data_IF_210147755705
#
_entry.id   IF_210147755705
#
_cell.length_a   1.000
_cell.length_b   1.000
_cell.length_c   1.000
_cell.angle_alpha   90.00
_cell.angle_beta   90.00
_cell.angle_gamma   90.00
#
_symmetry.space_group_name_H-M   'P 1'
#
loop_
_entity.id
_entity.type
_entity.pdbx_description
1 polymer ?
#
# COMPACT_ATOMS: atom_id res chain seq x y z
N UNK A 1 21.20 32.38 -7.55
CA UNK A 1 20.51 31.20 -7.37
C UNK A 1 19.40 31.55 -6.06
N UNK A 2 18.13 31.68 -6.67
CA UNK A 2 17.17 32.16 -5.65
C UNK A 2 17.01 31.40 -4.19
N UNK A 3 16.77 31.94 -3.64
CA UNK A 3 17.09 30.74 -2.16
C UNK A 3 15.17 31.19 -1.76
N UNK A 4 14.31 31.73 -2.40
CA UNK A 4 13.09 31.91 -2.59
C UNK A 4 12.28 31.42 -2.95
N UNK A 5 11.62 30.40 -2.11
CA UNK A 5 10.71 29.37 -2.44
C UNK A 5 9.47 29.16 -1.55
N UNK A 6 9.95 28.45 -0.37
CA UNK A 6 9.44 28.31 0.60
C UNK A 6 10.26 28.58 2.31
N UNK A 7 9.47 29.26 2.83
CA UNK A 7 10.24 29.71 4.08
C UNK A 7 9.34 28.53 5.26
N UNK A 8 10.12 28.03 6.35
CA UNK A 8 10.03 27.45 6.85
C UNK A 8 8.75 27.34 7.75
N UNK A 9 8.65 28.61 7.83
CA UNK A 9 7.00 28.89 8.39
C UNK A 9 5.61 28.36 7.68
N UNK A 10 5.82 27.47 6.49
CA UNK A 10 4.77 27.53 5.42
C UNK A 10 4.21 26.39 6.82
N UNK A 11 2.62 25.93 6.99
CA UNK A 11 2.19 25.01 7.70
C UNK A 11 1.61 23.74 6.90
N UNK A 12 2.52 24.07 5.21
CA UNK A 12 2.47 22.83 4.49
C UNK A 12 3.32 21.99 3.99
N UNK A 13 5.00 22.84 4.40
CA UNK A 13 5.87 22.31 3.84
C UNK A 13 6.25 20.81 4.54
N UNK A 14 6.77 20.02 3.88
CA UNK A 14 7.35 18.58 3.96
C UNK A 14 8.75 18.26 3.84
N UNK A 15 9.59 19.13 3.74
CA UNK A 15 10.66 18.93 4.05
C UNK A 15 11.35 18.36 2.68
N UNK A 16 10.88 18.84 2.00
CA UNK A 16 11.05 17.64 0.38
C UNK A 16 12.74 17.58 0.43
N UNK A 17 13.59 18.69 0.44
CA UNK A 17 14.78 19.46 -0.38
C UNK A 17 15.84 19.50 0.91
N UNK A 18 15.43 19.05 2.04
CA UNK A 18 16.48 19.37 2.88
C UNK A 18 16.19 18.53 4.23
N UNK A 19 17.45 18.10 5.52
CA UNK A 19 16.62 17.12 6.68
C UNK A 19 15.75 18.40 7.57
N UNK A 20 14.71 17.53 7.59
CA UNK A 20 13.82 17.59 9.05
C UNK A 20 14.58 18.29 10.13
N UNK A 21 14.46 19.39 10.67
CA UNK A 21 14.87 19.93 11.83
C UNK A 21 14.52 18.96 12.88
N UNK A 22 15.44 19.09 14.43
CA UNK A 22 15.11 17.38 15.08
C UNK A 22 13.84 17.94 16.21
N UNK A 23 13.46 19.29 16.12
CA UNK A 23 11.97 19.94 16.74
C UNK A 23 11.02 19.89 16.19
N UNK A 24 11.38 19.46 14.77
CA UNK A 24 10.25 19.38 13.70
C UNK A 24 9.65 17.69 13.57
N UNK A 25 10.83 16.83 14.15
CA UNK A 25 10.48 15.15 13.95
C UNK A 25 9.28 15.10 14.68
N UNK A 26 8.83 14.06 13.85
CA UNK A 26 7.16 13.40 14.44
C UNK A 26 7.66 12.43 15.68
N UNK A 27 6.60 11.95 16.54
CA UNK A 27 6.97 10.74 17.69
C UNK A 27 7.32 9.44 16.48
N UNK A 28 7.76 8.61 17.46
CA UNK A 28 7.94 7.09 16.46
C UNK A 28 6.48 6.24 16.79
N UNK A 29 5.67 6.68 18.03
CA UNK A 29 4.21 6.20 17.65
C UNK A 29 3.70 6.94 16.50
N UNK A 30 3.82 8.00 16.65
CA UNK A 30 2.93 8.72 15.13
C UNK A 30 2.91 7.73 14.08
N UNK A 31 4.35 8.07 13.63
CA UNK A 31 4.98 6.92 12.68
C UNK A 31 4.76 5.64 12.21
N UNK A 32 4.25 5.49 13.24
CA UNK A 32 3.82 3.83 13.09
C UNK A 32 2.17 3.40 13.28
N UNK A 33 1.40 4.62 13.46
CA UNK A 33 0.13 4.82 13.44
C UNK A 33 -0.12 4.96 11.87
N UNK A 34 0.92 5.82 11.34
CA UNK A 34 0.51 6.74 9.75
C UNK A 34 1.02 5.11 9.03
N UNK A 35 2.01 4.02 9.85
CA UNK A 35 2.56 3.41 8.84
C UNK A 35 1.75 2.05 8.84
N UNK A 36 0.88 1.85 9.37
CA UNK A 36 0.19 0.74 10.18
C UNK A 36 -1.40 1.12 9.31
N UNK A 37 -1.50 2.32 9.47
CA UNK A 37 -2.83 2.87 8.05
C UNK A 37 -2.56 2.50 7.21
N UNK A 38 -1.12 2.82 6.72
CA UNK A 38 -0.98 2.28 5.48
C UNK A 38 -0.47 0.83 5.01
N UNK A 39 -0.27 0.41 5.45
CA UNK A 39 -0.37 -0.98 5.26
C UNK A 39 -1.42 -2.10 5.47
N UNK A 40 -2.72 -1.56 6.11
CA UNK A 40 -4.03 -2.27 6.58
C UNK A 40 -4.69 -1.42 5.34
N UNK A 41 -4.61 -1.86 4.08
CA UNK A 41 -5.09 -1.02 2.83
C UNK A 41 -6.44 -2.37 2.34
N UNK A 42 -7.30 -2.03 1.58
CA UNK A 42 -7.92 -3.01 1.00
C UNK A 42 -7.11 -3.76 -0.18
N UNK A 43 -6.25 -2.94 -0.91
CA UNK A 43 -5.11 -3.99 -1.69
C UNK A 43 -4.49 -4.29 -1.06
N UNK A 44 -3.78 -5.23 0.26
CA UNK A 44 -3.17 -6.07 0.91
C UNK A 44 -4.21 -7.13 1.17
N UNK A 45 -5.81 -7.08 1.71
CA UNK A 45 -6.34 -7.77 1.44
C UNK A 45 -6.71 -8.84 -0.01
N UNK A 46 -6.73 -7.80 -0.77
CA UNK A 46 -7.46 -8.79 -2.19
C UNK A 46 -5.57 -9.30 -2.65
N UNK A 47 -4.74 -8.88 -2.23
CA UNK A 47 -3.41 -9.94 -2.41
C UNK A 47 -2.96 -11.29 -1.77
N UNK A 48 -3.70 -11.17 -0.41
CA UNK A 48 -4.16 -12.11 0.20
C UNK A 48 -4.98 -13.08 -0.20
N UNK A 49 -6.37 -12.86 -0.97
CA UNK A 49 -7.39 -13.84 -1.42
C UNK A 49 -6.59 -14.09 -2.75
N UNK A 50 -5.85 -13.37 -3.48
CA UNK A 50 -5.33 -13.86 -4.62
C UNK A 50 -4.02 -14.86 -4.56
N UNK A 51 -3.64 -14.78 -3.18
CA UNK A 51 -2.65 -15.87 -3.12
C UNK A 51 -3.40 -17.33 -2.67
N UNK A 52 -4.48 -17.33 -2.10
CA UNK A 52 -5.17 -18.45 -1.37
C UNK A 52 -5.92 -18.66 -2.79
N UNK A 53 -6.10 -18.37 -4.00
CA UNK A 53 -6.40 -18.85 -5.39
C UNK A 53 -6.01 -19.67 -5.45
N UNK A 54 -3.95 -19.69 -5.41
CA UNK A 54 -3.23 -20.40 -6.10
C UNK A 54 -2.28 -21.59 -5.15
N UNK A 55 -2.38 -21.23 -3.93
CA UNK A 55 -1.72 -21.57 -2.81
C UNK A 55 -2.39 -22.02 -1.57
N UNK A 56 -2.64 -23.51 -1.06
CA UNK A 56 -3.11 -23.55 -0.14
C UNK A 56 -2.73 -22.80 1.31
N UNK A 57 -3.35 -22.71 2.51
CA UNK A 57 -3.58 -21.61 3.50
C UNK A 57 -1.67 -21.92 3.80
N UNK A 58 -1.36 -23.17 4.16
CA UNK A 58 0.26 -23.32 5.04
C UNK A 58 1.14 -22.48 4.26
N UNK A 59 1.08 -22.69 2.93
CA UNK A 59 2.25 -22.47 2.10
C UNK A 59 1.89 -20.80 1.70
N UNK A 60 0.63 -20.47 1.48
CA UNK A 60 0.12 -19.14 1.35
C UNK A 60 1.19 -18.09 2.42
N UNK A 61 0.67 -18.90 4.17
CA UNK A 61 0.86 -18.03 5.30
C UNK A 61 2.47 -18.07 5.11
N UNK A 62 2.77 -18.91 5.19
CA UNK A 62 4.37 -18.74 5.15
C UNK A 62 5.06 -18.18 3.99
N UNK A 63 4.65 -18.11 2.75
CA UNK A 63 4.87 -17.29 1.87
C UNK A 63 5.15 -15.98 2.60
N UNK A 64 3.93 -15.18 3.03
CA UNK A 64 3.19 -13.83 3.45
C UNK A 64 4.43 -14.04 4.90
N UNK A 65 4.67 -14.75 5.92
CA UNK A 65 5.74 -14.18 6.78
C UNK A 65 6.93 -13.51 6.28
N UNK A 66 7.18 -15.08 5.40
CA UNK A 66 8.76 -14.94 5.12
C UNK A 66 9.27 -13.55 4.28
N UNK A 67 8.11 -13.21 3.27
CA UNK A 67 8.29 -11.96 2.58
C UNK A 67 8.16 -10.53 3.45
N UNK A 68 7.04 -11.00 4.56
CA UNK A 68 6.97 -9.99 5.52
C UNK A 68 8.39 -9.85 6.40
N UNK A 69 8.76 -10.66 7.06
CA UNK A 69 10.29 -10.81 7.34
C UNK A 69 11.33 -9.54 7.04
N UNK A 70 11.28 -10.22 5.56
CA UNK A 70 11.98 -9.73 4.46
C UNK A 70 12.32 -8.20 4.78
N UNK A 71 11.05 -8.20 4.06
CA UNK A 71 10.81 -6.51 3.90
C UNK A 71 10.78 -5.80 5.34
N UNK A 72 10.49 -6.18 6.33
CA UNK A 72 10.26 -5.28 7.83
C UNK A 72 12.27 -5.54 8.02
N UNK A 73 13.24 -6.57 7.65
CA UNK A 73 14.27 -6.16 7.90
C UNK A 73 15.31 -4.88 6.81
N UNK A 74 14.16 -4.61 5.43
CA UNK A 74 15.19 -4.23 4.34
C UNK A 74 14.44 -2.60 5.20
N UNK A 75 12.95 -2.18 5.50
CA UNK A 75 12.35 -1.53 6.01
C UNK A 75 13.29 -0.86 7.64
N UNK A 76 13.37 -1.89 7.97
CA UNK A 76 14.23 -1.17 9.39
C UNK A 76 15.50 -0.60 8.86
N UNK A 77 16.71 -1.29 8.03
CA UNK A 77 18.02 -0.67 7.52
C UNK A 77 17.39 0.59 6.99
N UNK A 78 16.84 0.76 6.29
CA UNK A 78 16.91 1.77 5.46
C UNK A 78 15.71 3.28 6.29
N UNK A 79 14.75 2.70 7.16
CA UNK A 79 14.34 3.30 7.75
C UNK A 79 15.02 4.36 9.04
N UNK A 80 16.27 3.29 9.62
CA UNK A 80 16.75 3.54 10.52
C UNK A 80 17.79 4.44 10.36
N UNK A 81 18.33 4.83 9.14
CA UNK A 81 18.95 5.58 8.51
C UNK A 81 18.53 7.07 8.23
N UNK A 82 17.45 6.72 7.81
CA UNK A 82 16.49 8.08 6.97
C UNK A 82 16.18 8.45 8.66
N UNK A 83 15.33 8.57 9.32
CA UNK A 83 15.06 8.80 10.31
C UNK A 83 16.01 9.47 11.79
N UNK A 84 17.24 8.49 11.61
CA UNK A 84 18.29 9.42 12.02
C UNK A 84 18.67 10.59 11.57
N UNK A 85 19.22 10.32 9.84
CA UNK A 85 19.52 11.94 9.49
C UNK A 85 18.47 12.91 8.84
N UNK A 86 17.00 12.42 9.55
CA UNK A 86 15.76 13.18 9.01
C UNK A 86 15.28 13.49 7.28
N UNK A 87 15.89 12.43 6.76
CA UNK A 87 15.83 12.43 4.81
C UNK A 87 14.82 11.87 4.31
N UNK A 88 14.82 12.37 2.88
CA UNK A 88 13.72 11.28 2.35
C UNK A 88 14.67 10.14 1.92
N UNK A 89 13.82 8.87 1.16
CA UNK A 89 14.92 7.41 0.82
C UNK A 89 15.17 8.55 -0.64
N UNK A 90 14.37 9.40 -1.33
CA UNK A 90 15.26 10.02 -2.71
C UNK A 90 16.56 11.05 -2.72
N UNK A 91 16.73 11.52 -1.20
CA UNK A 91 17.65 12.28 -0.85
C UNK A 91 18.55 11.20 0.07
N UNK A 92 18.52 9.97 0.20
CA UNK A 92 19.53 8.87 1.05
C UNK A 92 19.97 8.08 -0.27
N UNK A 93 18.89 8.35 -1.33
CA UNK A 93 19.90 7.23 -2.58
C UNK A 93 21.13 8.39 -3.29
N UNK A 94 21.23 9.42 -3.25
CA UNK A 94 22.14 10.77 -3.45
C UNK A 94 23.38 10.02 -2.85
N UNK A 95 23.85 9.29 -1.69
CA UNK A 95 25.18 8.83 -1.33
C UNK A 95 25.37 8.01 -2.30
N UNK A 96 24.81 6.83 -2.72
CA UNK A 96 24.98 5.69 -3.55
C UNK A 96 25.20 6.16 -4.82
N UNK A 97 24.23 6.89 -5.30
CA UNK A 97 23.95 7.17 -6.54
C UNK A 97 24.45 8.76 -7.14
N UNK A 98 25.01 9.25 -6.34
CA UNK A 98 24.93 10.70 -6.65
C UNK A 98 23.85 11.51 -6.84
N UNK A 99 24.42 12.82 -7.07
CA UNK A 99 23.07 13.73 -8.13
C UNK A 99 21.77 13.49 -8.92
N UNK A 100 22.46 13.29 -10.08
CA UNK A 100 21.98 12.48 -11.46
C UNK A 100 21.24 11.05 -11.24
N UNK A 101 21.90 10.29 -10.41
CA UNK A 101 21.30 8.88 -10.54
C UNK A 101 19.95 9.04 -9.23
N UNK A 102 20.39 9.88 -8.36
CA UNK A 102 19.05 9.78 -7.51
C UNK A 102 17.49 10.32 -8.08
N UNK A 103 17.71 11.52 -9.20
CA UNK A 103 16.93 11.91 -10.24
C UNK A 103 16.29 10.52 -10.51
N UNK A 104 16.79 10.11 -11.10
CA UNK A 104 15.72 8.45 -11.52
C UNK A 104 15.94 7.84 -10.86
N UNK A 105 16.41 7.57 -9.37
CA UNK A 105 15.43 6.77 -8.44
C UNK A 105 13.93 7.64 -7.69
N UNK A 106 14.44 8.79 -7.89
CA UNK A 106 12.95 9.76 -7.87
C UNK A 106 12.15 9.95 -8.63
N UNK A 107 12.13 9.72 -10.27
CA UNK A 107 11.47 9.42 -11.39
C UNK A 107 10.33 8.21 -10.95
N UNK A 108 11.32 6.54 -11.13
CA UNK A 108 10.93 5.67 -10.93
C UNK A 108 9.86 5.70 -9.57
N UNK A 109 10.39 6.10 -8.51
CA UNK A 109 9.61 6.16 -6.93
C UNK A 109 8.14 7.10 -7.47
N UNK A 110 8.20 8.18 -8.16
CA UNK A 110 7.31 8.84 -8.70
C UNK A 110 6.17 7.99 -9.61
N UNK A 111 6.57 6.91 -10.47
CA UNK A 111 6.18 6.51 -11.21
C UNK A 111 5.27 5.14 -10.44
N UNK A 112 6.13 4.81 -9.88
CA UNK A 112 5.41 3.69 -8.73
C UNK A 112 4.11 4.04 -7.78
N UNK A 113 4.41 5.10 -7.32
CA UNK A 113 3.21 5.81 -6.53
C UNK A 113 2.28 5.96 -7.35
N UNK A 114 2.22 6.81 -8.29
CA UNK A 114 1.22 6.82 -9.74
C UNK A 114 0.39 5.93 -10.00
N UNK A 115 1.31 4.69 -10.38
CA UNK A 115 1.02 3.05 -10.62
C UNK A 115 -0.11 2.45 -9.18
N UNK A 116 0.49 2.99 -8.04
CA UNK A 116 -0.13 2.22 -6.79
C UNK A 116 -1.24 3.12 -6.58
N UNK A 117 -1.33 4.64 -6.66
CA UNK A 117 -2.22 5.37 -6.47
C UNK A 117 -3.70 4.97 -7.82
N UNK A 118 -3.09 4.36 -8.98
CA UNK A 118 -4.38 4.56 -10.01
C UNK A 118 -4.78 2.98 -9.39
N UNK A 119 -4.16 1.82 -9.22
CA UNK A 119 -4.72 1.07 -8.79
C UNK A 119 -5.40 0.66 -7.03
N UNK A 120 -5.31 1.55 -6.83
CA UNK A 120 -6.54 1.96 -5.50
C UNK A 120 -7.51 3.11 -5.80
N UNK A 121 -7.32 3.55 -6.68
CA UNK A 121 -8.80 4.41 -7.22
C UNK A 121 -9.97 3.28 -8.00
N UNK A 122 -9.16 2.21 -8.65
CA UNK A 122 -10.07 1.18 -10.12
C UNK A 122 -10.58 0.54 -8.47
N UNK A 123 -10.20 -0.01 -7.78
CA UNK A 123 -10.40 -1.06 -6.83
C UNK A 123 -11.53 -0.19 -5.75
N UNK A 124 -11.67 1.27 -5.68
CA UNK A 124 -12.35 1.76 -4.74
C UNK A 124 -13.89 2.12 -6.09
N UNK A 125 -13.85 1.98 -7.38
CA UNK A 125 -14.61 2.29 -8.09
C UNK A 125 -15.65 1.42 -8.16
N UNK A 126 -14.69 -0.32 -8.44
CA UNK A 126 -15.07 -1.29 -8.60
C UNK A 126 -15.97 -1.85 -7.07
N UNK A 127 -15.71 -1.67 -6.03
CA UNK A 127 -16.29 -1.78 -5.01
C UNK A 127 -17.48 -1.08 -4.67
N UNK A 128 -17.83 0.14 -5.10
CA UNK A 128 -18.75 0.92 -5.00
C UNK A 128 -19.73 0.64 -6.03
N UNK A 129 -19.37 -0.11 -6.79
CA UNK A 129 -20.37 -0.32 -8.29
C UNK A 129 -21.09 -1.42 -7.71
N UNK A 130 -20.36 -2.39 -6.94
CA UNK A 130 -20.25 -3.97 -6.50
C UNK A 130 -22.04 -3.34 -5.77
N UNK A 131 -21.30 -2.58 -4.38
CA UNK A 131 -22.10 -2.02 -3.47
C UNK A 131 -23.00 -1.50 -3.80
N UNK A 132 -23.38 -1.21 -4.72
CA UNK A 132 -24.47 0.00 -4.62
C UNK A 132 -24.82 0.17 -6.58
N UNK A 133 -25.50 -0.98 -7.32
CA UNK A 133 -25.60 -1.48 -8.83
C UNK A 133 -26.74 -0.39 -8.88
N UNK A 134 -26.94 0.10 -10.52
CA UNK A 134 -27.68 0.57 -11.06
C UNK A 134 -27.85 1.89 -11.05
N UNK A 135 -26.94 3.16 -10.63
CA UNK A 135 -26.83 4.01 -10.43
C UNK A 135 -25.61 4.73 -11.21
N UNK A 136 -25.74 6.14 -12.26
CA UNK A 136 -24.83 6.54 -12.74
C UNK A 136 -23.44 7.03 -12.28
N UNK A 137 -23.53 7.15 -10.74
CA UNK A 137 -22.14 7.75 -10.24
C UNK A 137 -21.85 6.63 -9.47
N UNK A 138 -22.31 5.38 -9.93
CA UNK A 138 -21.89 4.28 -8.87
C UNK A 138 -20.98 3.02 -10.18
N UNK A 139 -21.53 4.00 -11.45
CA UNK A 139 -20.78 2.81 -12.17
C UNK A 139 -19.11 3.08 -11.95
N UNK A 140 -18.59 1.82 -12.35
CA UNK A 140 -16.90 1.71 -12.17
C UNK A 140 -15.83 2.99 -12.57
N UNK A 141 -16.46 3.48 -13.68
CA UNK A 141 -15.54 4.39 -14.03
C UNK A 141 -15.76 5.92 -13.59
N UNK A 142 -16.86 6.25 -12.93
CA UNK A 142 -17.42 7.43 -12.37
C UNK A 142 -16.92 7.47 -11.04
N UNK A 143 -17.08 6.47 -10.31
CA UNK A 143 -16.60 5.62 -8.98
C UNK A 143 -15.41 5.99 -8.68
N UNK A 144 -14.44 5.74 -9.02
CA UNK A 144 -13.44 5.38 -9.89
C UNK A 144 -12.63 6.91 -9.76
N UNK A 145 -13.36 8.02 -10.56
CA UNK A 145 -12.73 9.43 -10.89
C UNK A 145 -13.14 10.48 -9.40
N UNK A 146 -14.14 10.15 -9.07
CA UNK A 146 -14.93 10.89 -7.78
C UNK A 146 -13.97 10.48 -6.51
N UNK A 147 -13.99 9.43 -6.45
CA UNK A 147 -13.27 8.37 -5.63
C UNK A 147 -11.46 9.16 -5.58
N UNK A 148 -11.22 9.10 -6.94
CA UNK A 148 -9.42 9.40 -7.03
C UNK A 148 -9.54 11.06 -6.59
N UNK A 149 -10.81 11.53 -6.74
CA UNK A 149 -10.46 13.05 -6.16
C UNK A 149 -10.74 12.94 -5.13
N UNK A 150 -11.36 12.32 -4.50
CA UNK A 150 -11.58 12.44 -2.62
C UNK A 150 -9.96 12.28 -2.44
N UNK A 151 -9.93 11.05 -2.93
CA UNK A 151 -8.29 10.43 -2.21
C UNK A 151 -6.92 11.62 -2.22
N UNK A 152 -7.14 12.60 -3.37
CA UNK A 152 -6.25 13.38 -3.80
C UNK A 152 -6.32 14.39 -2.75
N UNK A 153 -8.04 15.03 -2.30
CA UNK A 153 -8.04 15.80 -1.56
C UNK A 153 -7.34 15.79 -0.02
N UNK A 154 -7.24 14.80 0.16
CA UNK A 154 -6.84 14.06 1.43
C UNK A 154 -5.01 14.55 1.44
N UNK A 155 -4.69 13.79 0.05
CA UNK A 155 -3.32 13.98 -0.36
C UNK A 155 -2.51 15.56 0.02
N UNK A 156 -3.38 16.60 -0.65
CA UNK A 156 -3.25 17.52 -0.65
C UNK A 156 -2.69 18.16 0.59
N UNK A 157 -3.82 17.74 1.73
CA UNK A 157 -3.72 18.41 3.10
C UNK A 157 -2.11 17.93 3.75
N UNK A 158 -1.14 16.87 3.03
CA UNK A 158 -0.10 16.12 3.53
C UNK A 158 0.02 15.48 4.77
N UNK A 159 0.71 15.49 5.04
CA UNK A 159 1.34 14.53 6.50
C UNK A 159 -0.04 14.17 7.35
N UNK A 160 -0.50 15.87 7.82
CA UNK A 160 -1.65 15.51 8.89
C UNK A 160 -2.68 15.22 8.24
N UNK A 161 -3.05 15.21 7.14
CA UNK A 161 -4.48 14.74 6.71
C UNK A 161 -4.35 13.22 6.67
N UNK A 162 -3.22 12.71 6.53
CA UNK A 162 -3.20 11.45 6.81
C UNK A 162 -2.67 10.73 7.85
N UNK A 163 -2.17 11.42 8.58
CA UNK A 163 -2.45 11.48 10.00
C UNK A 163 -3.85 11.04 10.91
N UNK A 164 -4.57 11.85 10.94
CA UNK A 164 -6.08 11.86 10.94
C UNK A 164 -6.87 10.52 10.57
N UNK A 165 -6.84 10.71 9.11
CA UNK A 165 -7.14 9.66 8.17
C UNK A 165 -6.65 8.20 8.59
N UNK A 166 -5.43 7.77 8.94
CA UNK A 166 -5.28 6.44 9.57
C UNK A 166 -5.59 6.73 11.59
N UNK A 167 -5.68 7.99 11.72
CA UNK A 167 -5.99 7.38 13.50
C UNK A 167 -7.75 6.81 13.14
N UNK A 168 -8.59 7.17 12.76
CA UNK A 168 -9.84 6.83 12.07
C UNK A 168 -9.93 5.30 11.68
N UNK A 169 -8.87 5.46 10.31
CA UNK A 169 -9.45 4.32 9.23
C UNK A 169 -8.76 2.85 9.76
N UNK A 170 -7.13 3.05 10.64
CA UNK A 170 -6.40 1.99 10.66
C UNK A 170 -7.40 0.95 11.65
N UNK A 171 -7.76 1.56 13.17
CA UNK A 171 -8.25 0.37 13.91
C UNK A 171 -9.75 0.27 13.39
N UNK A 172 -10.65 1.05 12.83
CA UNK A 172 -11.57 0.31 12.11
C UNK A 172 -11.47 -0.85 11.03
N UNK A 173 -10.46 -0.33 9.88
CA UNK A 173 -10.09 -1.57 8.98
C UNK A 173 -9.49 -3.12 9.94
N UNK A 174 -8.52 -2.71 10.73
CA UNK A 174 -8.37 -3.63 11.48
C UNK A 174 -9.35 -4.25 12.57
N UNK A 175 -9.88 -3.83 12.76
CA UNK A 175 -11.58 -4.58 13.85
C UNK A 175 -12.67 -5.00 12.67
N UNK A 176 -12.66 -4.58 11.30
CA UNK A 176 -13.67 -5.42 10.33
C UNK A 176 -12.51 -6.83 9.70
N UNK A 177 -11.20 -6.77 9.59
CA UNK A 177 -10.33 -7.90 9.05
C UNK A 177 -10.45 -8.65 10.39
N UNK A 178 -10.36 -8.61 11.64
CA UNK A 178 -10.75 -9.40 12.91
C UNK A 178 -12.10 -9.72 12.81
N UNK A 179 -12.83 -9.18 12.88
CA UNK A 179 -14.44 -9.74 12.55
C UNK A 179 -14.50 -10.66 11.07
N UNK A 180 -14.00 -10.44 9.95
CA UNK A 180 -13.80 -11.26 8.97
C UNK A 180 -13.52 -12.73 9.16
N UNK A 181 -12.42 -12.80 10.02
CA UNK A 181 -11.57 -13.55 10.05
C UNK A 181 -12.37 -14.35 11.26
N UNK A 182 -12.15 -14.25 11.89
CA UNK A 182 -13.61 -14.30 13.20
C UNK A 182 -14.94 -15.07 12.78
N UNK A 183 -15.74 -14.66 12.00
CA UNK A 183 -17.21 -14.80 10.94
C UNK A 183 -16.42 -16.26 10.05
N UNK A 184 -15.60 -16.27 9.08
CA UNK A 184 -14.98 -17.07 8.32
C UNK A 184 -14.43 -18.61 8.82
N UNK A 185 -13.95 -18.15 10.23
CA UNK A 185 -13.31 -19.42 11.16
C UNK A 185 -14.50 -20.01 11.50
N UNK A 186 -15.75 -19.33 12.29
CA UNK A 186 -17.03 -20.16 13.07
C UNK A 186 -17.82 -20.60 11.92
N UNK A 187 -17.61 -20.26 10.32
CA UNK A 187 -18.96 -20.49 9.80
C UNK A 187 -18.47 -21.81 8.65
N UNK A 188 -16.98 -21.71 8.56
CA UNK A 188 -16.26 -22.68 7.54
C UNK A 188 -15.22 -23.73 8.46
N UNK A 189 -15.15 -23.10 9.63
CA UNK A 189 -14.07 -24.29 10.64
C UNK A 189 -12.91 -23.83 10.38
N UNK A 190 -11.83 -24.04 11.00
CA UNK A 190 -10.65 -24.29 11.14
C UNK A 190 -9.66 -25.25 10.27
N UNK A 191 -10.71 -26.18 10.44
CA UNK A 191 -9.81 -27.10 9.92
C UNK A 191 -10.11 -27.66 8.49
N UNK A 192 -11.42 -26.76 7.52
CA UNK A 192 -11.89 -26.71 6.49
C UNK A 192 -10.77 -25.68 5.58
N UNK A 193 -10.80 -24.79 6.58
CA UNK A 193 -9.69 -23.63 6.30
C UNK A 193 -8.33 -23.85 5.47
N UNK A 194 -7.49 -24.99 6.46
CA UNK A 194 -6.07 -25.45 6.94
C UNK A 194 -6.03 -26.43 5.96
N UNK A 195 -7.59 -27.74 5.70
CA UNK A 195 -6.99 -28.42 4.57
C UNK A 195 -7.90 -28.01 2.91
N UNK A 196 -7.92 -26.43 2.74
CA UNK A 196 -8.38 -26.12 1.45
C UNK A 196 -7.21 -26.07 0.16
N UNK A 197 -7.45 -26.76 -1.25
CA UNK A 197 -6.65 -27.16 -2.12
C UNK A 197 -7.01 -25.71 -3.10
N UNK A 198 -6.21 -25.15 -3.49
CA UNK A 198 -6.06 -24.18 -4.93
C UNK A 198 -7.08 -25.07 -5.90
N UNK A 199 -7.85 -24.04 -6.22
CA UNK A 199 -8.30 -24.44 -7.83
C UNK A 199 -7.58 -24.49 -8.96
N UNK A 200 -6.19 -23.82 -8.58
CA UNK A 200 -5.25 -23.88 -10.03
C UNK A 200 -3.90 -23.55 -8.74
N UNK A 201 -3.77 -24.74 -8.52
CA UNK A 201 -2.30 -24.55 -7.56
C UNK A 201 -0.95 -24.04 -9.27
N UNK A 202 -0.21 -23.02 -8.42
CA UNK A 202 0.67 -22.31 -9.25
C UNK A 202 2.11 -23.00 -8.73
N UNK A 203 2.12 -24.13 -9.44
CA UNK A 203 3.94 -24.65 -9.27
C UNK A 203 5.18 -23.54 -9.41
N UNK A 204 4.99 -22.00 -9.73
CA UNK A 204 6.04 -21.18 -9.21
C UNK A 204 5.13 -19.64 -9.23
N UNK A 205 5.73 -19.05 -8.20
CA UNK A 205 5.59 -17.84 -8.56
C UNK A 205 5.72 -16.92 -9.67
N UNK A 206 6.33 -17.36 -10.60
CA UNK A 206 7.10 -16.50 -11.64
C UNK A 206 5.74 -17.34 -12.82
N UNK A 207 5.26 -17.81 -12.41
CA UNK A 207 3.72 -18.07 -13.86
C UNK A 207 2.67 -17.84 -13.40
N UNK A 208 2.48 -16.39 -13.04
CA UNK A 208 1.01 -15.41 -13.21
C UNK A 208 1.23 -15.02 -14.63
N UNK A 209 2.02 -15.50 -15.53
CA UNK A 209 1.13 -14.71 -16.76
C UNK A 209 0.37 -16.24 -17.79
N UNK A 210 -0.89 -16.10 -18.33
CA UNK A 210 -1.20 -17.31 -18.86
C UNK A 210 -0.26 -17.30 -20.04
N UNK A 211 0.07 -18.41 -19.76
CA UNK A 211 0.90 -19.21 -20.89
C UNK A 211 -0.32 -19.18 -22.25
N UNK A 212 0.17 -19.06 -23.37
CA UNK A 212 -0.38 -18.97 -24.98
C UNK A 212 -0.96 -20.37 -25.09
N UNK A 213 -0.60 -21.48 -24.12
CA UNK A 213 -1.20 -22.42 -24.47
C UNK A 213 -1.96 -23.22 -23.86
N UNK A 214 -2.17 -22.36 -22.65
CA UNK A 214 -3.82 -22.38 -21.81
C UNK A 214 -5.24 -22.60 -22.21
N UNK A 215 -4.86 -21.40 -23.58
CA UNK A 215 -6.27 -20.68 -24.67
C UNK A 215 -6.31 -21.76 -25.42
N UNK A 216 -5.27 -22.87 -26.04
CA UNK A 216 -5.93 -23.76 -26.78
C UNK A 216 -6.58 -24.92 -26.46
N UNK A 217 -6.79 -24.97 -25.11
CA UNK A 217 -7.07 -26.29 -24.42
C UNK A 217 -8.75 -25.79 -24.07
N UNK A 218 -9.06 -24.43 -23.85
CA UNK A 218 -10.64 -24.13 -24.04
C UNK A 218 -11.39 -24.52 -25.28
N UNK A 219 -10.87 -24.56 -26.27
CA UNK A 219 -12.06 -24.94 -27.66
C UNK A 219 -12.10 -26.73 -27.79
#
# INVERSE_FOLDING_TARGET
MDQNVYTPEDKYYDYPDRPVPHDKRKSPINIAVVTTGMAVAMSTLYTGSALAEVMNFKKGTIAIVVGSVILAILASLTGGIGANQGISTSMLSRVPFGRKGSNIVGLVLGISMLGWFSYQCGYFGETIALMLPGHFLTSPVVATIWGGLLMMSTAIVGYKGMTYLSMVAAPLLLGLCLYCAIMAISTTGLSTIMAQVPENPATCLLYTSPSPRDKRQSR
#
